data_IF_613148016066
#
_entry.id   IF_613148016066
#
_cell.length_a   1.000
_cell.length_b   1.000
_cell.length_c   1.000
_cell.angle_alpha   90.00
_cell.angle_beta   90.00
_cell.angle_gamma   90.00
#
_symmetry.space_group_name_H-M   'P 1'
#
loop_
_entity.id
_entity.type
_entity.pdbx_description
1 polymer ?
#
# COMPACT_ATOMS: atom_id res chain seq x y z
N UNK A 1 -19.35 8.62 27.06
CA UNK A 1 -20.38 9.15 26.44
C UNK A 1 -20.28 8.75 24.84
N UNK A 2 -21.39 8.10 24.42
CA UNK A 2 -21.69 7.96 23.00
C UNK A 2 -21.64 8.83 22.02
N UNK A 3 -20.59 8.47 21.03
CA UNK A 3 -20.66 9.78 20.26
C UNK A 3 -21.84 8.81 18.87
N UNK A 4 -22.78 9.78 18.94
CA UNK A 4 -24.03 9.58 17.46
C UNK A 4 -23.80 10.24 16.69
N UNK A 5 -23.40 9.39 15.49
CA UNK A 5 -23.34 10.32 14.03
C UNK A 5 -24.19 10.82 13.49
N UNK A 6 -24.92 12.06 13.20
CA UNK A 6 -25.82 12.57 12.45
C UNK A 6 -26.13 11.45 11.10
N UNK A 7 -27.22 11.17 11.03
CA UNK A 7 -27.61 10.57 10.04
C UNK A 7 -27.85 11.18 8.60
N UNK A 8 -26.64 11.44 7.77
CA UNK A 8 -27.48 11.89 6.07
C UNK A 8 -26.94 11.36 5.00
N UNK A 9 -28.05 9.89 4.97
CA UNK A 9 -27.38 8.85 3.82
C UNK A 9 -27.43 9.12 2.59
N UNK A 10 -27.12 8.58 1.95
CA UNK A 10 -27.00 8.69 0.14
C UNK A 10 -28.19 7.90 0.03
N UNK A 11 -29.33 8.90 -0.85
CA UNK A 11 -30.37 8.17 -1.59
C UNK A 11 -30.22 6.55 -1.65
N UNK A 12 -31.01 5.44 -2.11
CA UNK A 12 -30.89 4.42 -2.33
C UNK A 12 -30.59 3.81 -4.07
N UNK A 13 -31.06 5.16 -4.60
CA UNK A 13 -30.77 5.31 -6.48
C UNK A 13 -29.70 5.83 -6.81
N UNK A 14 -28.99 6.30 -5.75
CA UNK A 14 -27.67 6.22 -5.73
C UNK A 14 -26.26 5.20 -5.68
N UNK A 15 -27.11 4.29 -4.82
CA UNK A 15 -26.43 3.15 -4.45
C UNK A 15 -25.21 2.61 -5.91
N UNK A 16 -25.58 2.33 -7.20
CA UNK A 16 -24.67 2.01 -7.87
C UNK A 16 -23.30 2.88 -8.57
N UNK A 17 -23.38 3.63 -7.54
CA UNK A 17 -22.16 4.53 -7.99
C UNK A 17 -21.57 5.00 -6.90
N UNK A 18 -22.51 5.21 -5.21
CA UNK A 18 -22.05 5.46 -4.37
C UNK A 18 -21.58 4.28 -3.02
N UNK A 19 -21.99 3.34 -3.29
CA UNK A 19 -21.82 2.19 -2.06
C UNK A 19 -22.13 0.53 -2.97
N UNK A 20 -21.77 0.23 -4.36
CA UNK A 20 -22.72 -0.43 -4.78
C UNK A 20 -22.92 -2.17 -4.80
N UNK A 21 -21.40 -2.29 -3.52
CA UNK A 21 -21.62 -3.87 -2.55
C UNK A 21 -21.93 -3.65 -1.59
N UNK A 22 -22.63 -4.87 -0.85
CA UNK A 22 -22.72 -5.25 0.33
C UNK A 22 -21.48 -5.58 0.68
N UNK A 23 -21.20 -5.30 2.27
CA UNK A 23 -20.03 -5.27 2.72
C UNK A 23 -19.53 -5.42 4.28
N UNK A 24 -19.52 -6.46 4.31
CA UNK A 24 -18.97 -7.01 6.10
C UNK A 24 -17.60 -6.37 6.01
N UNK A 25 -18.12 -5.03 6.74
CA UNK A 25 -16.83 -4.62 7.02
C UNK A 25 -15.37 -5.78 8.14
N UNK A 26 -14.05 -5.38 7.71
CA UNK A 26 -13.15 -5.72 8.47
C UNK A 26 -12.04 -4.98 9.06
N UNK A 27 -12.21 -3.48 8.65
CA UNK A 27 -11.18 -2.72 8.69
C UNK A 27 -11.54 -1.10 8.66
N UNK A 28 -11.20 -0.06 9.27
CA UNK A 28 -11.44 1.17 9.22
C UNK A 28 -10.14 1.82 9.07
N UNK A 29 -10.99 2.73 7.86
CA UNK A 29 -9.30 3.45 6.80
C UNK A 29 -9.64 5.18 7.21
N UNK A 30 -8.66 5.67 7.95
CA UNK A 30 -8.51 7.01 8.25
C UNK A 30 -8.21 7.73 7.49
N UNK A 31 -8.88 9.28 6.90
CA UNK A 31 -8.44 9.94 5.41
C UNK A 31 -8.33 11.40 6.33
N UNK A 32 -7.96 12.52 5.31
CA UNK A 32 -7.92 13.61 5.32
C UNK A 32 -8.62 14.14 4.25
N UNK A 33 -9.17 14.97 4.28
CA UNK A 33 -10.32 15.51 3.45
C UNK A 33 -9.48 16.19 2.34
N UNK A 34 -8.20 16.78 2.27
CA UNK A 34 -7.41 17.91 2.09
C UNK A 34 -7.86 19.02 1.54
N UNK A 35 -9.25 19.36 2.39
CA UNK A 35 -10.23 21.13 2.54
C UNK A 35 -10.45 21.16 3.44
N UNK A 36 -11.33 22.58 3.69
CA UNK A 36 -11.48 23.32 5.02
C UNK A 36 -13.26 23.13 4.78
N UNK A 37 -13.62 22.14 4.51
CA UNK A 37 -15.18 22.52 4.30
C UNK A 37 -16.06 21.16 5.98
N UNK A 38 -16.66 21.93 6.56
CA UNK A 38 -17.45 21.17 7.79
C UNK A 38 -18.14 19.99 7.15
N UNK A 39 -18.16 18.87 8.49
CA UNK A 39 -18.69 17.26 8.07
C UNK A 39 -19.72 17.10 7.38
N UNK A 40 -21.08 18.27 7.58
CA UNK A 40 -22.16 18.77 7.01
C UNK A 40 -21.97 18.88 5.30
N UNK A 41 -21.18 19.43 5.25
CA UNK A 41 -20.68 19.81 3.57
C UNK A 41 -20.20 18.71 2.28
N UNK A 42 -19.01 18.38 2.81
CA UNK A 42 -18.59 16.95 2.80
C UNK A 42 -19.39 16.49 2.29
N UNK A 43 -20.50 15.54 3.39
CA UNK A 43 -21.51 14.72 3.31
C UNK A 43 -22.51 15.03 2.34
N UNK A 44 -23.02 16.21 2.57
CA UNK A 44 -23.63 16.83 1.22
C UNK A 44 -23.54 16.65 -0.24
N UNK A 45 -22.21 17.52 -0.20
CA UNK A 45 -21.15 17.56 -1.90
C UNK A 45 -21.35 15.42 -2.22
N UNK A 46 -20.99 14.90 -1.64
CA UNK A 46 -20.50 13.27 -1.74
C UNK A 46 -21.46 12.71 -2.32
N UNK A 47 -22.95 13.15 -1.09
CA UNK A 47 -24.19 11.99 -1.71
C UNK A 47 -25.06 12.74 -2.91
N UNK A 48 -24.88 14.29 -3.31
CA UNK A 48 -25.37 14.89 -4.29
C UNK A 48 -24.47 14.90 -6.01
N UNK A 49 -23.63 14.91 -6.21
CA UNK A 49 -22.67 14.77 -6.98
C UNK A 49 -22.92 13.65 -7.59
N UNK A 50 -22.22 12.93 -8.89
CA UNK A 50 -22.36 11.84 -9.85
C UNK A 50 -21.42 11.29 -9.71
N UNK A 51 -20.19 11.58 -9.01
CA UNK A 51 -19.10 11.02 -9.05
C UNK A 51 -19.27 9.37 -8.41
N UNK A 52 -18.55 8.52 -8.87
CA UNK A 52 -17.71 7.18 -8.32
C UNK A 52 -16.61 7.23 -6.87
N UNK A 53 -16.80 8.36 -6.21
CA UNK A 53 -16.18 8.47 -5.06
C UNK A 53 -17.47 8.81 -3.92
N UNK A 54 -17.09 8.03 -2.71
CA UNK A 54 -17.59 8.11 -1.49
C UNK A 54 -17.23 7.79 -0.29
N UNK A 55 -17.23 7.72 0.65
CA UNK A 55 -16.94 7.63 2.26
C UNK A 55 -17.87 7.42 3.13
N UNK A 56 -18.56 7.23 4.61
CA UNK A 56 -19.03 6.48 4.97
C UNK A 56 -19.26 7.71 6.26
N UNK A 57 -18.41 8.23 6.73
CA UNK A 57 -18.41 9.44 7.88
C UNK A 57 -17.57 10.21 7.25
N UNK A 58 -17.68 11.30 7.85
CA UNK A 58 -17.00 12.57 8.18
C UNK A 58 -16.91 13.52 9.34
N UNK A 59 -15.76 13.84 9.87
CA UNK A 59 -15.54 14.41 11.24
C UNK A 59 -15.04 15.58 11.27
N UNK A 60 -15.89 16.33 12.15
CA UNK A 60 -15.74 18.05 11.80
C UNK A 60 -15.15 18.20 13.37
N UNK A 61 -14.82 19.36 13.36
CA UNK A 61 -14.59 19.67 15.36
C UNK A 61 -15.66 19.95 15.83
N UNK A 62 -16.95 19.74 15.63
CA UNK A 62 -18.70 19.35 16.29
C UNK A 62 -19.04 18.41 15.79
N UNK A 63 -18.97 17.50 14.89
CA UNK A 63 -20.26 16.25 14.79
C UNK A 63 -19.22 15.67 14.06
N UNK A 64 -19.87 14.37 14.13
CA UNK A 64 -19.99 13.30 13.18
C UNK A 64 -21.01 13.07 12.11
N UNK A 65 -20.73 13.14 10.84
CA UNK A 65 -21.98 12.88 9.90
C UNK A 65 -21.71 11.77 9.33
N UNK A 66 -22.61 10.81 8.94
CA UNK A 66 -22.57 9.50 8.18
C UNK A 66 -23.36 9.42 6.75
N UNK A 67 -22.66 9.32 5.53
CA UNK A 67 -23.56 9.53 4.73
C UNK A 67 -23.53 8.19 3.83
N UNK A 68 -23.41 7.05 4.36
CA UNK A 68 -23.25 5.62 4.08
C UNK A 68 -23.57 4.48 5.20
N UNK A 69 -24.35 3.80 4.60
CA UNK A 69 -24.46 2.26 5.15
C UNK A 69 -23.30 1.52 5.57
N UNK A 70 -23.00 1.43 6.81
CA UNK A 70 -21.34 0.50 7.00
C UNK A 70 -21.56 -0.84 6.59
N UNK A 71 -22.93 -1.01 6.50
CA UNK A 71 -23.03 -2.93 5.42
C UNK A 71 -22.91 -2.50 3.58
N UNK A 72 -22.76 -1.53 2.94
CA UNK A 72 -22.25 -1.20 2.02
C UNK A 72 -20.93 -0.27 1.78
N UNK A 73 -20.51 -0.74 0.89
CA UNK A 73 -18.91 -0.87 0.47
C UNK A 73 -18.66 0.75 -0.23
N UNK A 74 -17.69 1.38 0.16
CA UNK A 74 -17.55 2.61 -1.10
C UNK A 74 -16.29 2.64 -1.62
N UNK A 75 -15.82 3.66 -1.90
CA UNK A 75 -14.83 4.37 -3.32
C UNK A 75 -14.17 5.48 -2.46
N UNK A 76 -13.17 4.91 -1.76
CA UNK A 76 -12.00 6.11 -1.16
C UNK A 76 -11.25 5.70 -1.28
N UNK A 77 -10.86 4.42 -1.02
CA UNK A 77 -9.19 4.08 -0.85
C UNK A 77 -8.18 3.57 -2.12
N UNK A 78 -8.75 3.78 -3.70
CA UNK A 78 -8.54 4.12 -4.81
C UNK A 78 -7.75 2.59 -5.05
N UNK A 79 -7.60 1.24 -4.20
CA UNK A 79 -7.26 0.16 -4.60
C UNK A 79 -7.95 -0.61 -5.96
N UNK A 80 -8.66 -0.13 -6.43
CA UNK A 80 -9.25 -0.45 -7.64
C UNK A 80 -10.58 -0.87 -7.03
N UNK A 81 -11.67 -1.26 -8.05
CA UNK A 81 -13.45 -1.71 -7.79
C UNK A 81 -13.42 -2.88 -6.62
N UNK A 82 -12.12 -4.02 -6.64
CA UNK A 82 -12.16 -5.05 -6.04
C UNK A 82 -11.53 -4.84 -4.64
N UNK A 83 -10.90 -3.75 -5.00
CA UNK A 83 -9.96 -3.92 -3.43
C UNK A 83 -10.47 -4.13 -2.15
N UNK A 84 -9.16 -4.46 -1.28
CA UNK A 84 -9.72 -4.73 0.07
C UNK A 84 -10.09 -3.45 1.05
N UNK A 85 -9.66 -2.66 0.42
CA UNK A 85 -9.49 -1.28 1.18
C UNK A 85 -11.46 -0.70 0.79
N UNK A 86 -11.57 -0.27 -0.27
CA UNK A 86 -12.68 -0.14 -0.61
C UNK A 86 -14.04 -1.31 -0.44
N UNK A 87 -13.76 -2.56 -0.42
CA UNK A 87 -14.57 -3.61 -0.38
C UNK A 87 -15.19 -4.19 1.01
N UNK A 88 -14.06 -3.58 1.63
CA UNK A 88 -14.38 -4.39 3.63
C UNK A 88 -13.57 -3.22 4.60
N UNK A 89 -13.24 -1.79 4.44
CA UNK A 89 -13.09 -1.12 5.44
C UNK A 89 -14.27 0.30 5.18
N UNK A 90 -14.44 0.64 6.72
CA UNK A 90 -15.13 2.06 6.40
C UNK A 90 -14.19 3.01 6.75
N UNK A 91 -14.47 4.18 5.40
CA UNK A 91 -14.13 4.82 5.47
C UNK A 91 -14.06 6.46 6.18
N UNK A 92 -13.67 6.91 6.94
CA UNK A 92 -13.62 7.97 8.39
C UNK A 92 -13.12 9.17 7.33
N UNK A 93 -13.65 10.41 7.19
CA UNK A 93 -13.06 11.81 6.69
C UNK A 93 -12.62 12.43 7.39
N UNK A 94 -11.56 13.11 8.00
CA UNK A 94 -11.24 14.26 9.00
C UNK A 94 -11.33 15.43 8.28
N UNK A 95 -12.30 16.38 8.61
CA UNK A 95 -12.53 17.63 7.79
C UNK A 95 -11.49 18.65 8.21
N UNK A 96 -11.16 20.43 7.62
CA UNK A 96 -9.88 20.98 7.98
C UNK A 96 -8.59 20.90 7.70
N UNK A 97 -8.29 19.51 6.68
CA UNK A 97 -6.85 19.36 6.80
C UNK A 97 -6.15 20.27 5.85
N UNK A 98 -6.90 20.42 5.00
CA UNK A 98 -6.15 21.79 4.47
C UNK A 98 -5.67 22.87 4.91
N UNK A 99 -6.01 23.48 5.71
CA UNK A 99 -5.36 24.65 6.51
C UNK A 99 -5.10 24.49 7.81
N UNK A 100 -5.69 23.15 8.61
CA UNK A 100 -4.84 22.40 9.63
C UNK A 100 -5.23 23.46 11.10
N UNK A 101 -4.71 23.40 12.00
CA UNK A 101 -5.34 24.69 12.83
C UNK A 101 -6.02 24.03 13.92
N UNK A 102 -6.69 24.63 14.82
CA UNK A 102 -7.59 24.34 16.02
C UNK A 102 -8.76 23.38 15.59
N UNK A 103 -9.46 24.15 14.36
CA UNK A 103 -9.99 23.07 14.02
C UNK A 103 -10.10 21.81 13.52
N UNK A 104 -9.06 21.49 12.93
CA UNK A 104 -8.75 20.27 12.62
C UNK A 104 -8.42 19.66 13.53
N UNK A 105 -7.16 19.97 14.69
CA UNK A 105 -7.14 19.52 15.95
C UNK A 105 -8.19 18.85 17.00
N UNK A 106 -9.92 19.36 16.82
CA UNK A 106 -10.54 19.30 17.27
C UNK A 106 -11.41 18.24 16.28
N UNK A 107 -11.64 18.47 15.29
CA UNK A 107 -12.10 16.86 14.35
C UNK A 107 -11.23 15.60 14.82
N UNK A 108 -9.68 15.77 14.68
CA UNK A 108 -9.13 14.82 14.77
C UNK A 108 -9.28 14.03 16.09
N UNK A 109 -9.30 14.90 16.64
CA UNK A 109 -9.80 14.57 18.27
C UNK A 109 -10.79 13.60 18.63
N UNK A 110 -11.55 14.33 17.92
CA UNK A 110 -13.43 13.64 17.76
C UNK A 110 -12.95 12.51 17.06
N UNK A 111 -12.48 12.76 15.70
CA UNK A 111 -12.28 10.98 15.07
C UNK A 111 -11.74 9.92 15.50
N UNK A 112 -10.45 10.39 16.54
CA UNK A 112 -9.78 9.47 17.34
C UNK A 112 -10.74 8.58 18.07
N UNK A 113 -11.54 9.57 19.05
CA UNK A 113 -13.03 8.94 19.76
C UNK A 113 -13.45 8.00 18.77
N UNK A 114 -14.72 8.80 17.67
CA UNK A 114 -14.94 8.06 17.20
C UNK A 114 -14.59 6.55 16.57
N UNK A 115 -13.51 6.71 16.26
CA UNK A 115 -12.97 5.27 15.56
C UNK A 115 -12.78 4.32 16.20
N UNK A 116 -12.44 4.85 17.74
CA UNK A 116 -12.52 4.19 19.51
C UNK A 116 -13.46 3.20 19.44
N UNK A 117 -14.64 4.01 19.18
CA UNK A 117 -16.26 3.59 19.36
C UNK A 117 -16.58 2.28 18.53
N UNK A 118 -16.28 2.83 17.02
CA UNK A 118 -16.43 1.32 15.52
C UNK A 118 -15.69 0.47 16.18
N UNK A 119 -13.96 0.30 17.10
CA UNK A 119 -13.58 -0.79 16.98
C UNK A 119 -14.33 -1.25 18.39
N UNK A 120 -14.86 -1.01 19.11
CA UNK A 120 -15.45 -1.34 20.73
C UNK A 120 -16.83 -1.99 20.18
N UNK A 121 -17.48 -1.34 19.50
CA UNK A 121 -19.30 -1.76 19.05
C UNK A 121 -18.52 -3.11 17.66
N UNK A 122 -17.62 -3.44 17.46
CA UNK A 122 -16.87 -4.54 16.69
C UNK A 122 -16.00 -5.72 17.11
N UNK A 123 -15.69 -5.16 18.61
CA UNK A 123 -14.79 -6.76 19.13
C UNK A 123 -13.41 -6.58 18.46
N UNK A 124 -12.91 -5.60 17.91
CA UNK A 124 -11.84 -5.23 16.96
C UNK A 124 -10.80 -4.73 17.66
N UNK A 125 -9.44 -4.43 17.46
CA UNK A 125 -8.09 -3.92 18.32
C UNK A 125 -7.66 -2.78 16.81
N UNK A 126 -7.15 -2.12 17.50
CA UNK A 126 -6.44 -1.09 16.81
C UNK A 126 -5.92 -1.31 15.39
N UNK A 127 -5.58 -2.69 15.22
CA UNK A 127 -4.49 -3.03 14.04
C UNK A 127 -5.43 -3.27 12.82
N UNK A 128 -7.22 -3.17 13.34
CA UNK A 128 -7.73 -3.15 12.47
C UNK A 128 -8.15 -1.39 11.70
N UNK A 129 -7.64 -0.62 12.20
CA UNK A 129 -6.96 1.00 11.85
C UNK A 129 -5.67 0.91 10.25
N UNK A 130 -6.35 1.44 9.52
CA UNK A 130 -5.44 1.82 8.60
C UNK A 130 -5.20 3.40 8.35
N UNK A 131 -4.33 3.76 7.66
CA UNK A 131 -4.48 5.08 6.45
C UNK A 131 -4.59 4.66 4.86
N UNK A 132 -5.02 5.58 4.52
CA UNK A 132 -5.23 5.24 3.32
C UNK A 132 -4.09 4.60 2.41
N UNK A 133 -2.90 5.92 2.50
CA UNK A 133 -1.32 5.02 1.79
C UNK A 133 -1.23 3.44 2.19
N UNK A 134 -1.60 2.80 3.29
CA UNK A 134 -1.68 1.46 3.09
C UNK A 134 -2.32 0.44 2.41
N UNK A 135 -3.25 1.42 1.45
CA UNK A 135 -3.82 0.50 0.32
C UNK A 135 -3.19 0.73 -1.46
N UNK A 136 -3.15 1.99 -1.42
CA UNK A 136 -2.85 2.35 -2.62
C UNK A 136 -1.53 2.93 -2.86
N UNK A 137 -0.54 3.54 -1.91
CA UNK A 137 0.29 4.50 -1.65
C UNK A 137 -0.38 5.95 -1.95
N UNK A 138 -1.44 6.68 -1.87
CA UNK A 138 -1.62 7.45 -1.91
C UNK A 138 -1.18 8.79 -0.40
N UNK A 139 -0.29 9.70 -0.80
CA UNK A 139 -0.21 10.91 0.60
C UNK A 139 -1.79 10.96 1.61
N UNK A 140 -1.99 9.89 2.05
CA UNK A 140 -3.37 10.49 2.82
C UNK A 140 -3.43 9.54 3.77
N UNK A 141 -3.82 9.96 5.04
CA UNK A 141 -3.98 11.43 5.89
C UNK A 141 -2.86 12.34 5.44
N UNK A 142 -2.85 13.65 4.63
CA UNK A 142 -1.54 13.91 4.18
C UNK A 142 -1.10 14.99 5.26
N UNK A 143 -1.93 15.78 6.48
CA UNK A 143 -1.61 16.53 7.40
C UNK A 143 -0.79 15.36 8.34
N UNK A 144 -1.68 14.50 8.79
CA UNK A 144 -0.86 13.27 9.98
C UNK A 144 0.17 12.83 9.32
N UNK A 145 0.78 12.43 8.18
CA UNK A 145 1.83 11.89 7.13
C UNK A 145 2.50 13.30 7.35
N UNK A 146 2.43 14.73 7.23
CA UNK A 146 3.48 15.70 7.28
C UNK A 146 3.55 16.05 8.65
N UNK A 147 2.81 15.69 9.22
CA UNK A 147 3.43 15.81 10.81
C UNK A 147 4.22 14.63 11.77
N UNK A 148 4.60 13.40 10.76
CA UNK A 148 4.82 12.23 11.46
C UNK A 148 3.76 11.49 12.09
N UNK A 149 2.96 11.96 12.40
CA UNK A 149 1.82 11.33 13.66
C UNK A 149 1.10 10.28 13.76
N UNK A 150 1.08 9.58 12.77
CA UNK A 150 -0.01 8.51 12.21
C UNK A 150 0.60 7.46 13.69
N UNK A 151 1.38 7.31 14.06
CA UNK A 151 1.55 6.27 15.10
C UNK A 151 1.10 6.63 16.52
N UNK A 152 0.96 8.01 16.29
CA UNK A 152 0.46 9.10 17.61
C UNK A 152 -0.73 8.56 17.82
N UNK A 153 -1.75 9.38 16.61
CA UNK A 153 -2.75 8.90 16.46
C UNK A 153 -3.45 7.42 16.63
N UNK A 154 -2.51 6.82 15.52
CA UNK A 154 -3.10 5.04 16.29
C UNK A 154 -3.08 4.93 17.64
N UNK A 155 -2.02 5.02 18.27
CA UNK A 155 -1.75 5.27 19.93
C UNK A 155 -2.90 6.01 20.65
N UNK A 156 -3.52 6.94 19.91
CA UNK A 156 -4.38 7.48 20.56
C UNK A 156 -6.17 6.90 20.46
N UNK A 157 -5.99 6.44 19.49
CA UNK A 157 -7.20 5.45 19.23
C UNK A 157 -6.88 4.15 20.15
N UNK A 158 -5.81 3.34 20.61
CA UNK A 158 -5.83 2.58 20.68
C UNK A 158 -6.32 2.54 22.70
N UNK A 159 -5.88 3.72 23.53
CA UNK A 159 -5.72 4.22 24.87
C UNK A 159 -7.44 4.71 24.43
N UNK A 160 -8.48 5.69 23.56
CA UNK A 160 -10.16 5.99 23.58
C UNK A 160 -10.18 4.32 23.73
N UNK A 161 -9.81 3.42 22.75
CA UNK A 161 -10.48 1.89 22.65
C UNK A 161 -10.22 1.21 23.96
N UNK A 162 -9.47 1.42 24.89
CA UNK A 162 -9.11 0.64 26.13
C UNK A 162 -9.81 1.58 27.10
N UNK A 163 -10.04 2.74 27.26
CA UNK A 163 -10.69 3.50 27.69
C UNK A 163 -12.66 3.58 28.09
N UNK A 164 -13.26 2.91 26.49
CA UNK A 164 -14.35 2.36 26.40
C UNK A 164 -14.14 0.84 26.53
N UNK A 165 -13.46 0.08 27.59
CA UNK A 165 -13.08 -1.47 27.91
C UNK A 165 -12.95 -2.29 26.65
N UNK A 166 -12.25 -1.96 25.42
CA UNK A 166 -12.39 -2.90 24.32
C UNK A 166 -10.87 -3.44 24.29
N UNK A 167 -10.98 -4.08 23.63
CA UNK A 167 -10.07 -5.40 23.21
C UNK A 167 -8.83 -4.46 23.02
N UNK A 168 -8.05 -4.35 23.83
CA UNK A 168 -6.50 -3.19 23.55
C UNK A 168 -5.31 -4.30 23.07
N UNK A 169 -5.26 -4.43 22.24
CA UNK A 169 -4.18 -5.33 21.62
C UNK A 169 -3.29 -4.05 21.31
N UNK A 170 -2.66 -3.07 22.06
CA UNK A 170 -1.42 -2.66 22.33
C UNK A 170 -0.78 -3.20 22.50
N UNK A 171 0.87 -3.46 21.85
CA UNK A 171 2.07 -3.77 22.86
C UNK A 171 2.59 -2.89 24.06
N UNK A 172 2.17 -3.48 25.44
CA UNK A 172 2.93 -2.69 25.95
C UNK A 172 3.73 -4.24 27.32
N UNK A 173 5.15 -3.78 27.37
CA UNK A 173 5.94 -4.62 27.81
C UNK A 173 5.59 -5.60 28.79
N UNK A 174 5.41 -6.69 28.72
CA UNK A 174 5.15 -7.67 30.15
C UNK A 174 5.48 -9.05 30.31
N UNK A 175 6.62 -8.55 30.96
CA UNK A 175 7.91 -10.39 31.21
C UNK A 175 6.75 -11.41 31.00
N UNK A 176 8.09 -12.15 30.77
CA UNK A 176 7.47 -13.28 30.20
C UNK A 176 7.58 -14.71 31.19
N UNK A 177 6.38 -14.96 31.81
CA UNK A 177 6.26 -16.09 32.13
C UNK A 177 5.66 -17.65 31.51
N UNK A 178 6.76 -18.72 31.56
CA UNK A 178 7.32 -19.32 30.91
C UNK A 178 5.94 -20.44 30.86
N UNK A 179 6.13 -20.73 29.38
CA UNK A 179 5.49 -22.29 28.61
C UNK A 179 6.66 -22.54 27.25
N UNK A 180 7.48 -22.82 27.92
CA UNK A 180 8.39 -23.28 26.36
C UNK A 180 8.06 -25.32 26.24
N UNK A 181 9.18 -25.68 25.48
CA UNK A 181 9.62 -24.95 24.45
C UNK A 181 9.66 -25.58 23.37
N UNK A 182 10.43 -24.70 21.95
CA UNK A 182 10.36 -25.59 20.95
C UNK A 182 11.72 -24.26 20.38
N UNK A 183 13.08 -24.60 20.62
CA UNK A 183 14.57 -24.22 20.29
C UNK A 183 14.31 -24.34 18.93
N UNK A 184 14.63 -22.67 18.50
CA UNK A 184 16.02 -22.06 17.64
C UNK A 184 16.38 -20.59 18.20
N UNK A 185 17.38 -20.49 18.87
CA UNK A 185 18.11 -18.96 19.36
C UNK A 185 18.20 -18.60 18.11
N UNK A 186 17.85 -17.55 17.75
CA UNK A 186 18.56 -16.09 17.03
C UNK A 186 18.75 -14.68 17.63
N UNK A 187 19.52 -13.84 17.88
CA UNK A 187 20.31 -12.52 18.35
C UNK A 187 19.15 -11.60 17.59
N UNK A 188 18.44 -11.16 18.33
CA UNK A 188 17.90 -10.18 17.59
C UNK A 188 18.50 -8.41 17.63
N UNK A 189 18.83 -8.19 16.54
CA UNK A 189 19.31 -6.61 16.63
C UNK A 189 18.22 -6.08 15.80
N UNK A 190 18.30 -4.98 15.78
CA UNK A 190 17.06 -4.16 15.31
C UNK A 190 17.53 -3.13 14.43
N UNK A 191 17.23 -2.51 13.07
CA UNK A 191 17.77 -2.02 12.08
C UNK A 191 17.02 -0.71 11.61
N UNK A 192 17.22 0.83 11.52
CA UNK A 192 16.55 1.89 11.54
C UNK A 192 17.33 2.18 10.15
N UNK A 193 16.25 3.34 9.40
CA UNK A 193 16.90 3.84 8.12
C UNK A 193 17.50 5.42 8.64
N UNK A 194 18.61 5.65 8.54
CA UNK A 194 19.34 7.40 8.41
C UNK A 194 18.79 7.84 7.69
N UNK A 195 18.00 8.07 7.19
CA UNK A 195 17.57 8.61 5.38
C UNK A 195 16.15 8.46 4.94
N UNK A 196 15.86 8.98 4.78
CA UNK A 196 14.08 8.57 3.98
C UNK A 196 14.50 8.07 2.44
N UNK A 197 13.39 7.32 2.28
CA UNK A 197 13.23 6.57 0.83
C UNK A 197 14.33 5.72 0.52
N UNK A 198 14.85 5.03 1.87
CA UNK A 198 15.95 4.02 1.99
C UNK A 198 15.31 2.42 1.33
N UNK A 199 15.63 1.78 -0.26
CA UNK A 199 15.03 0.34 -0.58
C UNK A 199 15.16 -0.19 -0.09
N UNK A 200 14.11 -1.28 0.27
CA UNK A 200 15.08 -2.65 0.38
C UNK A 200 14.09 -3.50 -0.13
N UNK A 201 14.85 -4.75 -0.14
CA UNK A 201 14.30 -5.39 -1.51
C UNK A 201 13.88 -7.01 -0.73
N UNK A 202 13.31 -7.39 -2.31
CA UNK A 202 12.52 -8.59 -2.11
C UNK A 202 13.45 -10.16 -1.62
N UNK A 203 14.62 -9.93 -2.14
CA UNK A 203 15.86 -10.99 -2.44
C UNK A 203 17.09 -10.16 -2.20
N UNK A 204 18.38 -10.77 -1.86
CA UNK A 204 19.49 -9.89 -1.46
C UNK A 204 19.98 -9.08 -3.48
N UNK A 205 20.46 -7.82 -3.26
CA UNK A 205 19.93 -7.57 -4.92
C UNK A 205 19.92 -5.93 -4.42
N UNK A 206 20.63 -4.83 -5.09
CA UNK A 206 20.34 -3.32 -5.14
C UNK A 206 19.54 -3.15 -7.10
N UNK A 207 19.17 -3.89 -7.44
CA UNK A 207 18.08 -3.49 -8.83
C UNK A 207 17.15 -3.27 -8.16
N UNK A 208 16.28 -1.88 -8.90
CA UNK A 208 15.14 -1.94 -9.03
C UNK A 208 14.25 -2.24 -8.66
N UNK A 209 14.02 -3.37 -9.70
CA UNK A 209 13.25 -4.31 -9.95
C UNK A 209 12.75 -5.23 -8.79
N UNK A 210 13.93 -5.09 -7.84
CA UNK A 210 13.79 -6.05 -6.43
C UNK A 210 13.63 -5.63 -5.62
N UNK A 211 13.64 -4.31 -5.49
CA UNK A 211 12.81 -2.87 -4.50
C UNK A 211 11.27 -3.14 -4.21
N UNK A 212 10.80 -3.97 -3.29
CA UNK A 212 10.15 -3.74 -2.59
C UNK A 212 9.08 -3.19 -2.10
N UNK A 213 10.10 -1.55 -1.39
CA UNK A 213 9.61 -0.19 -1.11
C UNK A 213 10.77 0.05 -0.74
N UNK A 214 10.68 1.28 0.11
CA UNK A 214 11.56 2.27 0.50
C UNK A 214 11.06 2.25 2.46
N UNK A 215 11.67 2.64 2.91
CA UNK A 215 11.72 2.80 4.51
C UNK A 215 12.48 4.50 4.89
N UNK A 216 11.39 4.77 5.62
CA UNK A 216 11.84 6.22 5.90
C UNK A 216 12.78 6.70 7.37
N UNK A 217 13.29 7.79 7.22
CA UNK A 217 14.10 7.92 8.58
C UNK A 217 13.73 7.65 9.68
N UNK A 218 14.58 7.19 10.54
CA UNK A 218 14.00 6.33 11.90
C UNK A 218 13.23 4.80 11.77
N UNK A 219 12.75 4.46 10.46
CA UNK A 219 11.99 3.74 10.45
C UNK A 219 12.64 2.48 10.19
N UNK A 220 12.42 1.32 10.40
CA UNK A 220 13.11 0.23 9.70
C UNK A 220 12.66 -1.29 10.46
N UNK A 221 13.47 -2.62 10.57
CA UNK A 221 13.25 -3.90 10.74
C UNK A 221 13.18 -4.48 11.99
N UNK A 222 12.61 -4.74 12.82
CA UNK A 222 12.55 -5.05 14.57
C UNK A 222 13.50 -6.47 14.22
N UNK A 223 13.47 -6.91 13.38
CA UNK A 223 14.83 -8.44 12.84
C UNK A 223 15.83 -8.38 12.35
N UNK A 224 17.36 -8.23 12.63
CA UNK A 224 18.24 -8.29 11.84
C UNK A 224 18.61 -10.02 12.04
N UNK A 225 18.84 -10.48 11.11
CA UNK A 225 18.69 -11.73 11.19
C UNK A 225 20.36 -11.96 10.59
N UNK A 226 20.91 -11.77 9.42
CA UNK A 226 22.15 -11.81 8.80
C UNK A 226 22.98 -10.53 8.11
N UNK A 227 24.19 -10.78 7.67
CA UNK A 227 24.69 -9.48 6.87
C UNK A 227 24.75 -10.48 6.00
N UNK A 228 24.37 -10.32 4.73
CA UNK A 228 24.72 -10.85 3.32
C UNK A 228 25.50 -9.90 2.38
N UNK A 229 26.50 -10.31 1.83
CA UNK A 229 27.35 -9.71 0.64
C UNK A 229 26.64 -10.19 -0.39
N UNK A 230 26.24 -8.97 -1.55
CA UNK A 230 25.64 -8.37 -2.49
C UNK A 230 26.70 -7.96 -3.63
N UNK A 231 27.31 -8.29 -4.77
CA UNK A 231 28.34 -7.98 -4.99
C UNK A 231 29.11 -7.21 -4.43
N UNK A 232 29.83 -6.13 -4.70
CA UNK A 232 30.89 -5.18 -3.84
C UNK A 232 30.55 -4.71 -2.78
N UNK A 233 29.30 -4.76 -2.02
CA UNK A 233 28.72 -4.17 -0.68
C UNK A 233 28.09 -5.49 -0.35
N UNK A 234 27.43 -5.04 0.97
CA UNK A 234 26.58 -5.45 2.09
C UNK A 234 25.41 -5.19 2.20
N UNK A 235 24.27 -5.84 2.49
CA UNK A 235 22.61 -6.14 2.52
C UNK A 235 23.16 -6.83 4.03
N UNK A 236 22.02 -6.19 4.83
CA UNK A 236 21.22 -6.84 6.21
C UNK A 236 20.13 -7.83 5.76
N UNK A 237 19.71 -9.11 6.00
CA UNK A 237 18.88 -9.74 5.75
C UNK A 237 17.82 -9.44 7.08
N UNK A 238 16.27 -8.78 6.98
CA UNK A 238 15.75 -8.59 8.18
C UNK A 238 14.51 -9.13 7.86
N UNK A 239 13.60 -9.06 9.23
CA UNK A 239 12.45 -9.53 9.04
C UNK A 239 11.62 -8.50 9.76
N UNK A 240 10.39 -8.41 9.38
CA UNK A 240 9.20 -7.18 9.28
C UNK A 240 8.88 -8.16 10.79
N UNK A 241 7.59 -7.11 10.99
CA UNK A 241 6.79 -8.14 12.20
C UNK A 241 5.97 -8.66 12.31
N UNK A 242 5.64 -8.93 10.62
CA UNK A 242 4.66 -10.30 10.40
C UNK A 242 5.74 -11.33 10.07
N UNK A 243 7.16 -11.07 10.17
CA UNK A 243 8.40 -12.51 10.54
C UNK A 243 8.49 -12.54 8.88
N UNK A 244 7.54 -11.54 7.78
CA UNK A 244 8.78 -11.34 6.13
C UNK A 244 9.87 -11.22 5.97
N UNK A 245 10.60 -11.85 5.09
CA UNK A 245 12.03 -11.43 4.94
C UNK A 245 12.25 -10.63 4.01
N UNK A 246 13.25 -9.90 3.66
CA UNK A 246 13.71 -8.94 3.25
C UNK A 246 15.20 -8.43 3.24
N UNK A 247 15.27 -8.05 2.61
CA UNK A 247 17.24 -6.70 2.31
C UNK A 247 17.46 -5.41 2.13
N UNK A 248 18.18 -4.98 2.93
CA UNK A 248 18.25 -3.13 2.85
C UNK A 248 19.66 -3.31 3.44
N UNK A 249 20.62 -2.01 2.96
CA UNK A 249 22.04 -1.54 2.74
C UNK A 249 22.47 -2.04 4.44
N UNK A 250 23.61 -2.37 4.07
CA UNK A 250 24.20 -2.87 5.50
C UNK A 250 25.48 -1.32 5.93
N UNK A 251 25.18 -0.44 5.15
CA UNK A 251 26.21 0.83 5.17
C UNK A 251 25.82 1.86 6.29
N UNK A 252 26.67 1.45 7.09
CA UNK A 252 26.51 2.33 8.25
C UNK A 252 26.22 3.98 8.20
N UNK A 253 26.33 4.60 6.93
CA UNK A 253 26.05 5.72 6.32
C UNK A 253 24.25 5.79 6.07
N UNK A 254 23.20 4.71 5.60
CA UNK A 254 22.06 4.63 6.24
C UNK A 254 21.39 3.85 6.73
N UNK A 255 21.98 3.03 7.48
CA UNK A 255 21.19 2.39 8.99
C UNK A 255 22.38 2.49 9.98
N UNK A 256 21.34 2.29 10.96
CA UNK A 256 21.86 2.32 12.29
C UNK A 256 21.34 0.61 13.00
N UNK A 257 22.05 0.35 13.45
CA UNK A 257 21.61 -1.38 14.13
C UNK A 257 22.28 -1.59 15.11
N UNK A 258 21.17 -1.83 16.09
CA UNK A 258 21.52 -2.61 17.38
C UNK A 258 21.45 -3.83 18.01
N UNK A 259 22.48 -4.09 18.60
CA UNK A 259 22.68 -5.81 18.59
C UNK A 259 23.58 -6.40 18.27
N UNK A 260 23.75 -7.63 18.32
CA UNK A 260 25.64 -8.68 17.87
C UNK A 260 24.96 -9.09 16.78
N UNK A 261 25.53 -8.55 15.29
CA UNK A 261 25.19 -9.53 14.19
C UNK A 261 25.59 -10.26 13.62
N UNK A 262 25.43 -11.89 13.75
CA UNK A 262 26.76 -12.81 13.11
C UNK A 262 26.94 -12.74 11.58
N UNK A 263 28.08 -12.33 11.37
CA UNK A 263 28.91 -12.09 9.62
C UNK A 263 28.91 -13.91 9.13
N UNK A 264 28.39 -14.49 7.93
CA UNK A 264 28.65 -15.31 8.02
C UNK A 264 29.72 -15.27 6.34
N UNK A 265 30.76 -15.66 6.11
CA UNK A 265 31.83 -15.76 5.31
C UNK A 265 31.77 -17.03 4.28
N UNK A 266 31.41 -16.79 3.69
CA UNK A 266 31.69 -17.81 2.09
C UNK A 266 31.94 -17.30 1.06
N UNK A 267 33.08 -17.27 0.80
CA UNK A 267 33.51 -17.20 -0.31
C UNK A 267 35.46 -17.84 -0.73
N UNK A 268 35.71 -17.96 -2.09
CA UNK A 268 35.23 -18.46 -3.10
C UNK A 268 35.83 -19.56 -4.02
N UNK A 269 35.32 -20.02 -5.39
CA UNK A 269 35.75 -20.73 -6.43
C UNK A 269 35.55 -20.55 -7.81
N UNK A 270 36.56 -20.07 -8.42
CA UNK A 270 36.75 -18.89 -9.50
C UNK A 270 36.16 -19.84 -10.84
N UNK A 271 36.18 -19.68 -12.07
CA UNK A 271 36.59 -19.21 -12.91
C UNK A 271 35.83 -18.62 -14.43
N UNK A 272 36.12 -17.57 -15.11
CA UNK A 272 36.60 -16.41 -15.79
C UNK A 272 35.29 -16.24 -16.94
N UNK A 273 35.09 -14.98 -17.33
CA UNK A 273 34.32 -14.14 -17.86
C UNK A 273 33.90 -14.50 -19.19
N UNK A 274 32.39 -14.11 -19.45
CA UNK A 274 31.87 -13.21 -20.39
C UNK A 274 30.31 -13.85 -20.27
N UNK A 275 29.48 -12.56 -20.13
CA UNK A 275 28.37 -12.25 -20.68
C UNK A 275 27.04 -13.17 -20.82
N UNK A 276 26.17 -13.20 -20.27
CA UNK A 276 25.14 -13.88 -20.65
C UNK A 276 23.61 -13.17 -19.66
N UNK A 277 22.83 -13.53 -20.50
CA UNK A 277 21.19 -13.31 -20.18
C UNK A 277 20.51 -14.56 -19.63
N UNK A 278 19.31 -14.01 -19.41
CA UNK A 278 18.27 -14.75 -18.73
C UNK A 278 17.58 -14.44 -17.29
N UNK A 279 16.53 -14.46 -17.33
CA UNK A 279 15.31 -14.43 -18.23
C UNK A 279 13.59 -14.09 -17.05
N UNK A 280 13.02 -13.04 -17.10
CA UNK A 280 11.88 -13.29 -17.95
C UNK A 280 10.99 -14.60 -17.41
N UNK A 281 10.26 -14.65 -16.10
CA UNK A 281 9.17 -14.78 -16.76
C UNK A 281 7.90 -14.61 -17.19
N UNK A 282 7.27 -15.58 -17.90
CA UNK A 282 6.28 -15.80 -18.72
C UNK A 282 4.68 -15.21 -17.67
N UNK A 283 4.42 -14.27 -17.73
CA UNK A 283 2.63 -14.28 -16.34
C UNK A 283 1.83 -14.86 -17.98
N UNK A 284 1.97 -14.76 -19.26
CA UNK A 284 0.59 -15.77 -19.86
C UNK A 284 1.17 -15.27 -21.11
N UNK A 285 0.03 -15.47 -22.29
CA UNK A 285 0.23 -14.98 -23.95
C UNK A 285 -0.75 -14.34 -24.16
N UNK A 286 -0.41 -13.84 -25.00
CA UNK A 286 -1.73 -13.15 -26.19
C UNK A 286 -1.75 -13.61 -27.73
N UNK A 287 -2.86 -13.55 -28.32
CA UNK A 287 -2.90 -13.65 -29.52
C UNK A 287 -2.91 -12.04 -30.45
N UNK A 288 -1.93 -12.29 -31.66
CA UNK A 288 -2.19 -10.67 -32.18
C UNK A 288 -3.30 -10.77 -32.87
N UNK A 289 -4.46 -10.05 -32.91
CA UNK A 289 -5.38 -9.71 -33.67
C UNK A 289 -5.41 -8.00 -33.81
N UNK A 290 -6.31 -7.74 -34.82
CA UNK A 290 -7.21 -5.84 -35.01
C UNK A 290 -5.70 -5.59 -36.02
N UNK A 291 -4.97 -5.78 -36.37
CA UNK A 291 -4.09 -5.67 -37.52
C UNK A 291 -4.20 -6.02 -39.08
N UNK A 292 -3.59 -5.92 -39.97
CA UNK A 292 -4.04 -5.91 -41.33
C UNK A 292 -3.08 -7.65 -42.05
N UNK A 293 -1.93 -7.44 -41.17
CA UNK A 293 -0.81 -8.30 -41.54
C UNK A 293 -0.35 -8.77 -40.16
N UNK A 294 0.54 -7.62 -39.57
CA UNK A 294 1.42 -7.76 -38.19
C UNK A 294 1.32 -6.63 -37.18
N UNK A 295 1.59 -7.23 -36.33
CA UNK A 295 1.51 -6.41 -35.38
C UNK A 295 3.18 -6.13 -34.71
N UNK A 296 3.50 -4.44 -35.08
CA UNK A 296 5.11 -4.06 -34.32
C UNK A 296 5.11 -4.22 -32.59
N UNK A 297 6.16 -4.70 -32.81
CA UNK A 297 7.35 -4.65 -31.37
C UNK A 297 7.80 -3.21 -31.85
N UNK A 298 7.82 -2.68 -30.37
CA UNK A 298 8.33 -1.52 -29.78
C UNK A 298 9.51 -1.63 -28.70
N UNK A 299 10.69 -0.98 -29.04
CA UNK A 299 11.22 -1.34 -27.73
C UNK A 299 10.80 -0.23 -26.27
N UNK A 300 9.90 0.37 -26.53
CA UNK A 300 9.04 1.53 -24.98
C UNK A 300 7.93 1.39 -25.85
N UNK A 301 7.26 1.43 -24.10
CA UNK A 301 5.73 1.64 -24.82
C UNK A 301 4.82 3.07 -24.85
N UNK A 302 5.67 3.41 -26.17
CA UNK A 302 5.22 5.04 -26.89
C UNK A 302 4.99 4.85 -27.98
N UNK A 303 4.13 4.54 -28.99
CA UNK A 303 4.01 4.66 -30.18
C UNK A 303 4.78 5.61 -31.07
N UNK A 304 4.53 6.61 -30.68
CA UNK A 304 5.20 8.42 -31.01
C UNK A 304 6.43 8.68 -31.26
N UNK A 305 7.19 7.59 -30.15
CA UNK A 305 8.89 7.80 -30.01
C UNK A 305 9.70 6.78 -29.83
N UNK A 306 9.10 4.79 -29.72
CA UNK A 306 9.64 4.20 -30.02
C UNK A 306 9.87 3.76 -31.33
N UNK A 307 11.29 2.72 -31.02
CA UNK A 307 11.84 1.84 -32.58
C UNK A 307 11.33 0.94 -32.67
N UNK A 308 10.92 0.32 -34.33
CA UNK A 308 10.67 -0.83 -34.26
C UNK A 308 11.16 -2.05 -34.41
N UNK A 309 11.47 -2.50 -33.36
CA UNK A 309 12.08 -4.14 -33.28
C UNK A 309 12.10 -5.42 -33.45
N UNK A 310 10.67 -5.48 -34.27
CA UNK A 310 10.43 -6.49 -35.00
C UNK A 310 8.54 -6.70 -34.89
N UNK A 311 8.26 -7.75 -35.74
CA UNK A 311 6.79 -7.68 -35.82
C UNK A 311 6.52 -9.38 -35.63
N UNK A 312 5.16 -9.30 -35.25
CA UNK A 312 4.39 -10.43 -34.90
C UNK A 312 3.31 -10.89 -35.72
N UNK A 313 2.63 -11.97 -36.52
CA UNK A 313 2.20 -11.93 -37.27
C UNK A 313 0.50 -12.31 -36.89
N UNK A 314 -0.43 -11.44 -37.12
CA UNK A 314 -2.12 -11.52 -37.27
C UNK A 314 -2.04 -13.54 -36.45
N UNK A 315 -2.79 -13.62 -35.85
CA UNK A 315 -2.87 -14.75 -35.37
C UNK A 315 -2.16 -15.51 -34.61
N UNK A 316 -0.78 -15.30 -34.46
CA UNK A 316 0.46 -15.53 -34.38
C UNK A 316 -0.07 -15.08 -32.34
N UNK A 317 0.81 -16.27 -31.64
CA UNK A 317 0.92 -16.16 -30.00
C UNK A 317 2.07 -15.85 -29.19
N UNK A 318 2.22 -15.10 -28.37
CA UNK A 318 3.65 -14.32 -28.05
C UNK A 318 3.44 -14.09 -26.57
N UNK A 319 4.81 -14.56 -25.85
CA UNK A 319 4.63 -14.71 -24.28
C UNK A 319 4.12 -13.37 -23.80
N UNK A 320 3.83 -12.71 -23.18
CA UNK A 320 3.74 -11.92 -22.25
C UNK A 320 4.27 -11.92 -20.89
N UNK A 321 5.39 -10.61 -20.31
CA UNK A 321 5.75 -10.43 -18.74
C UNK A 321 4.64 -9.50 -18.07
N UNK A 322 3.87 -9.09 -19.06
CA UNK A 322 2.97 -7.73 -18.38
C UNK A 322 2.16 -6.73 -19.48
N UNK A 323 1.35 -6.07 -18.52
CA UNK A 323 1.00 -4.66 -19.70
C UNK A 323 1.61 -3.77 -18.76
N UNK A 324 1.55 -2.36 -19.30
CA UNK A 324 1.84 -1.30 -18.98
C UNK A 324 0.95 -0.18 -19.67
N UNK A 325 0.19 0.66 -18.65
CA UNK A 325 -0.44 1.93 -18.96
C UNK A 325 0.87 3.18 -19.69
N UNK A 326 0.82 3.07 -21.19
CA UNK A 326 2.05 4.63 -21.40
C UNK A 326 1.15 5.36 -21.65
N UNK A 327 1.56 6.72 -22.16
CA UNK A 327 1.45 7.52 -22.54
C UNK A 327 0.51 8.15 -23.53
N UNK A 328 0.46 7.30 -24.96
CA UNK A 328 0.17 7.75 -25.87
C UNK A 328 -0.90 6.67 -26.59
N UNK A 329 -1.31 5.82 -25.66
CA UNK A 329 -2.24 4.82 -26.16
C UNK A 329 -3.32 4.51 -24.85
N UNK A 330 -4.57 4.62 -25.26
CA UNK A 330 -5.68 4.53 -24.07
C UNK A 330 -5.66 3.29 -23.68
N UNK A 331 -5.70 2.22 -24.67
CA UNK A 331 -5.44 0.51 -24.52
C UNK A 331 -4.11 -0.21 -23.65
N UNK A 332 -3.48 0.93 -23.18
CA UNK A 332 -1.99 0.30 -22.74
C UNK A 332 -1.32 -0.19 -23.87
N UNK A 333 -0.31 -0.94 -23.09
CA UNK A 333 0.17 -1.72 -23.83
C UNK A 333 0.89 -3.01 -23.02
N UNK A 334 1.34 -4.23 -24.16
CA UNK A 334 1.46 -5.66 -23.53
C UNK A 334 3.30 -5.49 -23.54
N UNK A 335 3.67 -6.08 -22.28
CA UNK A 335 5.15 -6.17 -21.98
C UNK A 335 5.13 -7.46 -22.79
N UNK A 336 5.83 -7.89 -23.96
CA UNK A 336 6.02 -9.10 -24.70
C UNK A 336 7.65 -9.85 -24.30
N UNK A 337 8.14 -11.08 -24.66
CA UNK A 337 8.92 -11.20 -24.45
C UNK A 337 9.30 -11.64 -26.23
N UNK A 338 9.86 -10.79 -26.86
CA UNK A 338 10.33 -10.77 -27.95
C UNK A 338 11.86 -11.22 -28.25
N UNK A 339 12.16 -12.32 -29.20
CA UNK A 339 13.38 -12.88 -29.40
C UNK A 339 14.53 -12.57 -27.80
N UNK A 340 13.85 -13.10 -27.00
CA UNK A 340 14.65 -13.26 -25.78
C UNK A 340 14.70 -11.97 -24.79
N UNK A 341 13.84 -10.83 -25.35
CA UNK A 341 14.05 -9.42 -24.62
C UNK A 341 12.75 -8.84 -24.26
N UNK A 342 12.59 -7.97 -23.38
CA UNK A 342 11.32 -7.33 -23.27
C UNK A 342 10.96 -5.95 -24.38
N UNK A 343 9.94 -6.50 -25.09
CA UNK A 343 9.60 -5.21 -26.32
C UNK A 343 7.83 -5.28 -25.80
N UNK A 344 7.31 -4.10 -26.49
CA UNK A 344 5.66 -3.53 -26.25
C UNK A 344 5.53 -3.87 -27.81
N UNK A 345 4.08 -4.21 -27.51
CA UNK A 345 2.94 -4.10 -28.47
C UNK A 345 1.46 -3.60 -28.34
N UNK A 346 1.42 -2.79 -28.74
CA UNK A 346 -0.20 -1.90 -28.66
C UNK A 346 -1.23 -2.26 -27.84
N UNK A 347 -1.88 -1.77 -27.07
CA UNK A 347 -2.62 -2.86 -26.31
C UNK A 347 -3.80 -3.42 -27.10
N UNK A 348 -4.44 -3.06 -28.12
CA UNK A 348 -5.23 -2.66 -29.09
C UNK A 348 -5.40 -4.12 -30.04
N UNK A 349 -3.87 -4.45 -30.14
CA UNK A 349 -3.15 -5.32 -31.26
C UNK A 349 -2.82 -6.87 -30.25
N UNK A 350 -3.53 -6.98 -29.07
CA UNK A 350 -3.19 -8.17 -28.47
C UNK A 350 -4.72 -8.67 -27.42
N UNK A 351 -5.02 -10.35 -27.57
CA UNK A 351 -6.28 -10.14 -26.60
C UNK A 351 -5.49 -11.26 -25.98
N UNK A 352 -5.95 -11.54 -24.55
CA UNK A 352 -5.35 -12.34 -23.65
C UNK A 352 -5.66 -13.92 -24.24
N UNK A 353 -5.11 -14.99 -23.92
CA UNK A 353 -5.57 -16.36 -24.18
C UNK A 353 -5.53 -17.36 -22.90
#
# INVERSE_FOLDING_TARGET
MTIQARQMLVSPGKYPIKGRYAMTAEYITFHNTANDASANNEISYMRNNNETVSYHFAVDDKEVVQGLPTNRSAFHCGDGEYGTGNRKSIGVEVCYSKSGGERYRKAEALAIKFIAQLLKERGWGVERVKKHQEWSGKYCPHRVLDEGRWDEVKTAIAAELKALGGKSTTPNPTNPTASSPSTSSAVSGSLKSKVNDLRFYSKPSWEDKDVVGTVNKGIGFPTVVEKVKVGSAYQYKVKNSKGATYYITASDKYVDVTGSVKTSTSAPKTTSTSSSSSSNKSVGKIKIVGVSSAAIVMDKPDRNSSKNIGTVKLGSTISISGSVKGKNNSKGYWEVIYSGKRGYISGQFGSKI
#
